data_IF_355617923293
#
_entry.id   IF_355617923293
#
_cell.length_a   1.000
_cell.length_b   1.000
_cell.length_c   1.000
_cell.angle_alpha   90.00
_cell.angle_beta   90.00
_cell.angle_gamma   90.00
#
_symmetry.space_group_name_H-M   'P 1'
#
loop_
_entity.id
_entity.type
_entity.pdbx_description
1 polymer ?
#
# COMPACT_ATOMS: atom_id res chain seq x y z
N UNK A 1 -6.53 16.69 -6.78
CA UNK A 1 -7.19 15.28 -6.75
C UNK A 1 -8.39 15.34 -6.02
N UNK A 2 -9.38 15.34 -6.43
CA UNK A 2 -10.51 14.98 -5.53
C UNK A 2 -10.88 13.46 -5.10
N UNK A 3 -11.15 13.36 -3.98
CA UNK A 3 -11.53 12.27 -3.39
C UNK A 3 -13.14 11.87 -4.17
N UNK A 4 -13.14 10.79 -4.49
CA UNK A 4 -14.22 10.62 -4.83
C UNK A 4 -15.07 10.46 -3.89
N UNK A 5 -16.51 10.29 -3.55
CA UNK A 5 -17.66 10.40 -2.40
C UNK A 5 -17.36 9.01 -1.88
N UNK A 6 -17.02 7.58 -2.64
CA UNK A 6 -16.76 6.20 -2.06
C UNK A 6 -15.63 5.88 -2.74
N UNK A 7 -14.30 5.63 -2.31
CA UNK A 7 -13.08 4.68 -3.03
C UNK A 7 -12.64 3.45 -2.12
N UNK A 8 -12.48 2.45 -3.09
CA UNK A 8 -12.15 1.35 -2.73
C UNK A 8 -10.62 0.46 -2.74
N UNK A 9 -10.53 -0.05 -1.73
CA UNK A 9 -8.80 -0.62 -2.23
C UNK A 9 -8.82 -1.54 -1.31
N UNK A 10 -7.67 -2.15 -1.81
CA UNK A 10 -7.00 -3.63 -1.17
C UNK A 10 -6.08 -3.40 -0.26
N UNK A 11 -6.01 -3.64 0.85
CA UNK A 11 -4.29 -3.70 1.90
C UNK A 11 -3.95 -5.41 1.88
N UNK A 12 -3.18 -5.52 1.27
CA UNK A 12 -2.97 -6.92 1.22
C UNK A 12 -4.32 -7.76 0.39
N UNK A 13 -4.53 -8.58 1.18
CA UNK A 13 -5.84 -9.06 0.93
C UNK A 13 -7.03 -8.46 1.55
N UNK A 14 -7.27 -7.34 2.16
CA UNK A 14 -8.03 -6.96 2.95
C UNK A 14 -9.01 -5.66 2.17
N UNK A 15 -10.18 -5.84 1.97
CA UNK A 15 -11.03 -4.98 1.16
C UNK A 15 -10.96 -3.97 2.46
N UNK A 16 -10.82 -2.45 1.93
CA UNK A 16 -11.28 -0.92 2.49
C UNK A 16 -12.31 0.01 1.21
N UNK A 17 -12.69 0.83 2.22
CA UNK A 17 -13.22 1.57 1.60
C UNK A 17 -13.24 3.00 2.55
N UNK A 18 -13.19 4.04 2.00
CA UNK A 18 -12.80 5.48 2.10
C UNK A 18 -14.28 6.29 1.57
N UNK A 19 -15.39 6.65 2.75
CA UNK A 19 -16.52 7.47 2.16
C UNK A 19 -16.56 8.73 2.82
N UNK A 20 -16.65 9.28 2.17
CA UNK A 20 -16.76 11.09 2.09
C UNK A 20 -18.51 10.86 2.05
N UNK A 21 -18.48 12.41 3.33
CA UNK A 21 -20.23 12.44 3.48
C UNK A 21 -20.10 13.90 2.50
N UNK A 22 -21.74 14.42 2.79
CA UNK A 22 -21.92 15.47 2.53
C UNK A 22 -21.43 16.48 3.05
N UNK A 23 -21.37 16.85 4.09
CA UNK A 23 -20.64 17.64 5.23
C UNK A 23 -19.09 17.32 4.69
N UNK A 24 -18.41 16.71 3.84
CA UNK A 24 -16.57 16.43 3.98
C UNK A 24 -16.34 15.70 4.86
N UNK A 25 -16.72 15.51 5.98
CA UNK A 25 -16.43 14.02 7.07
C UNK A 25 -16.05 13.45 6.00
N UNK A 26 -15.07 12.10 6.87
CA UNK A 26 -14.13 11.04 5.47
C UNK A 26 -14.72 10.08 6.82
N UNK A 27 -15.49 8.78 6.81
CA UNK A 27 -15.25 7.16 6.95
C UNK A 27 -14.02 6.34 6.43
N UNK A 28 -13.56 5.68 7.25
CA UNK A 28 -12.45 4.39 7.04
C UNK A 28 -13.03 3.22 7.21
N UNK A 29 -13.52 2.31 6.20
CA UNK A 29 -14.37 0.99 6.72
C UNK A 29 -13.33 0.21 6.24
N UNK A 30 -13.23 -0.85 7.21
CA UNK A 30 -12.46 -2.64 6.66
C UNK A 30 -13.07 -3.64 6.71
N UNK A 31 -13.21 -4.40 5.94
CA UNK A 31 -13.42 -5.97 5.89
C UNK A 31 -13.07 -6.67 7.16
N UNK A 32 -14.46 -7.08 8.18
CA UNK A 32 -14.14 -8.13 9.29
C UNK A 32 -14.03 -9.27 8.72
N UNK A 33 -13.19 -9.96 8.92
CA UNK A 33 -13.39 -10.90 8.40
C UNK A 33 -14.00 -12.46 9.26
N UNK A 34 -14.52 -11.98 10.40
CA UNK A 34 -14.96 -12.83 11.54
C UNK A 34 -16.63 -12.65 11.06
N UNK A 35 -16.76 -11.49 11.69
CA UNK A 35 -18.47 -10.83 11.07
C UNK A 35 -18.80 -10.82 9.61
N UNK A 36 -17.68 -10.84 8.58
CA UNK A 36 -18.12 -10.91 6.91
C UNK A 36 -18.54 -9.09 6.87
N UNK A 37 -18.21 -8.02 7.50
CA UNK A 37 -19.22 -7.08 7.48
C UNK A 37 -17.96 -6.01 7.14
N UNK A 38 -18.30 -5.24 7.47
CA UNK A 38 -16.93 -3.87 7.10
C UNK A 38 -17.33 -3.06 9.03
N UNK A 39 -16.27 -2.70 8.94
CA UNK A 39 -16.16 -1.96 10.84
C UNK A 39 -15.35 -0.83 9.96
N UNK A 40 -15.44 0.06 11.25
CA UNK A 40 -14.95 1.59 10.96
C UNK A 40 -13.27 1.29 11.75
N UNK A 41 -12.02 1.38 11.09
CA UNK A 41 -11.12 1.29 11.39
C UNK A 41 -10.07 2.40 10.56
N UNK A 42 -10.39 3.72 11.23
CA UNK A 42 -9.72 4.73 10.83
C UNK A 42 -7.96 4.51 10.90
N UNK A 43 -7.73 4.01 11.34
CA UNK A 43 -5.71 3.28 11.62
C UNK A 43 -5.55 2.80 9.95
N UNK A 44 -6.38 2.51 9.09
CA UNK A 44 -5.82 2.27 7.97
C UNK A 44 -5.86 3.89 6.51
N UNK A 45 -6.30 4.97 7.15
CA UNK A 45 -6.47 5.77 6.46
C UNK A 45 -4.71 6.35 6.11
N UNK A 46 -3.83 6.29 7.10
CA UNK A 46 -2.39 6.79 6.41
C UNK A 46 -1.93 5.49 5.37
N UNK A 47 -2.48 4.55 5.36
CA UNK A 47 -1.93 3.27 4.68
C UNK A 47 -2.39 3.56 3.10
N UNK A 48 -3.72 3.97 3.22
CA UNK A 48 -4.21 4.25 1.44
C UNK A 48 -4.35 5.01 1.00
N UNK A 49 -3.59 6.41 1.70
CA UNK A 49 -3.75 7.78 1.29
C UNK A 49 -1.87 7.60 0.80
N UNK A 50 -1.16 7.64 1.74
CA UNK A 50 0.62 7.62 1.75
C UNK A 50 1.36 6.51 1.37
N UNK A 51 0.81 5.22 0.80
CA UNK A 51 1.28 3.76 0.60
C UNK A 51 2.44 3.29 1.67
N UNK A 52 2.03 2.18 2.19
CA UNK A 52 2.71 1.25 3.24
C UNK A 52 3.22 -0.21 2.76
N UNK A 53 3.34 -0.40 1.78
CA UNK A 53 3.50 -2.22 0.96
C UNK A 53 2.18 -2.42 -0.24
N UNK A 54 1.41 -2.98 0.22
CA UNK A 54 0.75 -3.89 -0.37
C UNK A 54 -1.09 -3.10 -0.75
N UNK A 55 -0.97 -1.92 -0.61
CA UNK A 55 -2.13 -1.38 -1.18
C UNK A 55 -2.46 -1.05 -2.55
N UNK A 56 -3.51 -1.10 -2.80
CA UNK A 56 -3.80 -1.23 -4.19
C UNK A 56 -5.33 -0.31 -4.08
N UNK A 57 -5.27 1.02 -4.69
CA UNK A 57 -7.06 1.55 -5.06
C UNK A 57 -7.36 0.73 -6.14
N UNK A 58 -8.51 0.60 -5.99
CA UNK A 58 -9.43 -0.83 -7.25
C UNK A 58 -10.64 -0.10 -7.65
N UNK A 59 -11.48 -0.74 -8.64
CA UNK A 59 -12.58 -0.62 -9.20
C UNK A 59 -13.36 -0.93 -8.26
N UNK A 60 -14.45 -0.59 -7.99
CA UNK A 60 -16.06 -1.28 -7.71
C UNK A 60 -15.89 -2.53 -8.14
N UNK A 61 -16.33 -2.99 -9.62
CA UNK A 61 -15.97 -4.04 -10.02
C UNK A 61 -14.98 -4.99 -9.45
N UNK A 62 -13.84 -5.05 -9.37
CA UNK A 62 -13.01 -5.31 -9.04
C UNK A 62 -12.77 -5.55 -6.86
N UNK A 63 -13.35 -4.50 -6.69
CA UNK A 63 -13.33 -4.75 -5.23
C UNK A 63 -14.53 -6.01 -5.17
N UNK A 64 -15.84 -5.66 -5.56
CA UNK A 64 -17.13 -6.84 -5.30
C UNK A 64 -16.51 -8.24 -5.50
N UNK A 65 -15.61 -8.14 -6.86
CA UNK A 65 -14.90 -9.45 -7.42
C UNK A 65 -13.95 -10.23 -6.00
N UNK A 66 -13.40 -9.50 -5.77
CA UNK A 66 -12.62 -9.60 -4.25
C UNK A 66 -13.13 -10.62 -2.98
N UNK A 67 -14.28 -9.40 -2.66
CA UNK A 67 -15.13 -9.91 -1.64
C UNK A 67 -15.54 -11.17 -1.77
N UNK A 68 -16.58 -11.38 -3.55
CA UNK A 68 -17.08 -12.80 -3.43
C UNK A 68 -15.87 -14.14 -3.24
N UNK A 69 -14.66 -13.86 -3.48
CA UNK A 69 -13.54 -14.55 -3.34
C UNK A 69 -13.19 -14.60 -2.35
N UNK A 70 -13.22 -13.82 -1.13
CA UNK A 70 -12.87 -14.04 0.11
C UNK A 70 -13.94 -14.36 1.34
N UNK A 71 -14.85 -14.39 0.58
CA UNK A 71 -16.29 -15.17 1.21
C UNK A 71 -15.90 -16.70 0.89
N UNK A 72 -15.63 -16.95 0.24
CA UNK A 72 -15.62 -18.09 -0.33
C UNK A 72 -13.79 -19.21 0.63
N UNK A 73 -13.30 -18.33 0.80
CA UNK A 73 -12.05 -18.76 1.77
C UNK A 73 -12.43 -18.30 3.22
N UNK A 74 -13.29 -19.04 4.13
CA UNK A 74 -13.51 -18.75 5.63
C UNK A 74 -12.41 -18.21 6.38
N UNK A 75 -12.09 -17.49 7.09
CA UNK A 75 -11.01 -16.47 7.88
C UNK A 75 -10.69 -18.02 8.72
N UNK A 76 -9.32 -18.14 8.73
CA UNK A 76 -8.11 -19.11 9.39
C UNK A 76 -7.00 -18.38 10.36
N UNK A 77 -7.37 -17.82 11.48
CA UNK A 77 -6.27 -17.36 12.05
C UNK A 77 -5.14 -17.96 12.15
N UNK A 78 -3.57 -17.08 11.50
CA UNK A 78 -2.89 -18.00 11.83
C UNK A 78 -2.30 -17.83 12.96
N UNK A 79 -2.03 -19.16 14.18
CA UNK A 79 -1.08 -19.33 14.93
C UNK A 79 0.35 -18.97 14.89
N UNK A 80 0.39 -18.45 16.06
CA UNK A 80 2.11 -18.10 16.60
C UNK A 80 2.55 -19.25 16.09
N UNK A 81 3.49 -19.17 15.50
CA UNK A 81 4.18 -20.54 15.25
C UNK A 81 4.94 -20.79 16.39
N UNK A 82 5.05 -22.30 16.94
CA UNK A 82 5.41 -22.45 17.96
C UNK A 82 6.55 -22.73 17.51
N UNK A 83 7.33 -23.11 16.23
CA UNK A 83 8.57 -23.97 16.27
C UNK A 83 8.73 -23.46 14.96
N UNK A 84 9.09 -21.98 14.79
CA UNK A 84 9.85 -22.05 13.50
C UNK A 84 10.87 -20.75 13.46
N UNK A 85 12.19 -21.11 14.15
CA UNK A 85 13.29 -20.12 13.69
C UNK A 85 13.63 -19.37 12.37
N UNK A 86 12.50 -18.74 12.12
CA UNK A 86 12.14 -18.19 10.83
C UNK A 86 11.34 -17.24 11.17
N UNK A 87 12.06 -16.01 10.77
CA UNK A 87 12.02 -14.38 10.30
C UNK A 87 10.35 -13.79 10.20
N UNK A 88 9.60 -14.09 11.01
CA UNK A 88 8.60 -13.67 12.33
C UNK A 88 9.38 -12.56 13.26
N UNK A 89 9.11 -11.38 12.51
CA UNK A 89 9.15 -10.21 13.96
C UNK A 89 7.06 -10.49 14.64
N UNK A 90 6.63 -10.12 15.54
CA UNK A 90 5.30 -10.12 16.58
C UNK A 90 4.44 -9.17 15.38
N UNK A 91 4.97 -8.21 14.62
CA UNK A 91 4.27 -7.34 13.81
C UNK A 91 3.83 -8.31 12.52
N UNK A 92 4.73 -9.37 11.93
CA UNK A 92 3.97 -10.66 11.30
C UNK A 92 2.96 -11.09 11.33
N UNK A 93 2.48 -11.33 12.63
CA UNK A 93 1.45 -12.49 13.20
C UNK A 93 -0.02 -11.90 13.25
N UNK A 94 0.26 -10.52 13.75
CA UNK A 94 -1.20 -9.53 13.75
C UNK A 94 -1.37 -9.08 12.28
N UNK A 95 -0.51 -8.46 11.61
CA UNK A 95 -0.42 -8.25 10.37
C UNK A 95 -1.35 -9.22 9.07
N UNK A 96 -0.90 -10.16 8.96
CA UNK A 96 -1.38 -11.83 8.54
C UNK A 96 -2.92 -12.04 9.12
N UNK A 97 -2.80 -11.92 9.96
CA UNK A 97 -4.35 -11.92 10.56
C UNK A 97 -5.62 -10.62 10.38
N UNK A 98 -4.95 -9.26 10.39
CA UNK A 98 -5.80 -8.38 9.94
C UNK A 98 -6.06 -7.93 8.77
N UNK A 99 -4.71 -8.02 7.60
CA UNK A 99 -5.17 -7.80 6.61
C UNK A 99 -5.06 -9.14 5.26
N UNK A 100 -4.33 -10.64 5.40
CA UNK A 100 -4.67 -11.80 4.95
C UNK A 100 -5.27 -12.68 5.51
N UNK A 101 -6.22 -12.42 6.39
CA UNK A 101 -7.30 -13.18 7.01
C UNK A 101 -6.54 -14.57 7.65
N UNK A 102 -5.81 -14.63 8.11
CA UNK A 102 -4.74 -15.80 8.40
C UNK A 102 -4.16 -16.20 7.76
N UNK A 103 -3.83 -16.00 5.90
CA UNK A 103 -3.31 -16.50 5.19
C UNK A 103 -1.98 -16.11 4.91
N UNK A 104 -0.79 -16.85 5.24
CA UNK A 104 0.61 -16.32 5.78
C UNK A 104 1.44 -16.32 4.45
N UNK A 105 1.05 -17.44 3.91
CA UNK A 105 1.48 -17.94 2.36
C UNK A 105 1.05 -16.85 1.11
N UNK A 106 0.24 -15.40 1.45
CA UNK A 106 -0.10 -14.61 0.56
C UNK A 106 0.25 -13.31 1.17
N UNK A 107 1.31 -13.42 1.95
CA UNK A 107 2.40 -12.02 2.34
C UNK A 107 3.12 -11.79 1.07
N UNK A 108 2.97 -10.87 0.37
CA UNK A 108 3.79 -10.49 -1.02
C UNK A 108 5.16 -10.30 -0.36
N UNK A 109 5.36 -9.39 0.70
CA UNK A 109 7.06 -8.39 0.67
C UNK A 109 7.43 -9.42 2.40
N UNK A 110 7.10 -10.59 2.91
CA UNK A 110 7.85 -11.50 3.70
C UNK A 110 9.25 -11.12 3.85
N UNK A 111 9.98 -10.04 2.81
CA UNK A 111 11.21 -9.71 2.49
C UNK A 111 11.26 -8.73 1.43
N UNK A 112 11.55 -7.60 2.11
CA UNK A 112 11.87 -6.21 1.29
C UNK A 112 12.95 -5.14 0.56
N UNK A 113 13.12 -5.32 -0.93
CA UNK A 113 14.72 -4.98 -0.77
C UNK A 113 14.06 -3.56 -1.58
N UNK A 114 15.13 -2.72 -1.86
CA UNK A 114 15.18 -1.93 -2.74
C UNK A 114 16.58 -1.31 -3.69
N UNK A 115 16.72 -1.09 -4.95
CA UNK A 115 17.82 -1.14 -5.95
C UNK A 115 17.20 0.34 -5.86
N UNK A 116 18.28 1.21 -5.80
CA UNK A 116 18.48 2.52 -5.94
C UNK A 116 19.21 3.18 -7.36
N UNK A 117 18.67 3.80 -8.29
CA UNK A 117 19.24 4.21 -9.49
C UNK A 117 19.10 5.83 -9.67
N UNK A 118 20.25 6.16 -10.45
CA UNK A 118 19.97 7.80 -10.90
C UNK A 118 18.77 8.08 -11.97
N UNK A 119 18.41 7.29 -12.75
CA UNK A 119 17.77 7.44 -13.95
C UNK A 119 16.98 6.89 -14.04
N UNK A 120 15.74 7.41 -15.14
CA UNK A 120 14.79 6.55 -15.07
C UNK A 120 15.42 5.42 -16.06
N UNK A 121 15.93 5.56 -17.32
CA UNK A 121 16.40 5.07 -18.32
C UNK A 121 16.99 3.35 -17.32
N UNK A 122 17.99 3.80 -16.36
CA UNK A 122 19.08 2.79 -16.06
C UNK A 122 18.30 2.09 -14.89
N UNK A 123 16.80 2.43 -14.91
CA UNK A 123 16.10 1.21 -13.92
C UNK A 123 15.14 0.15 -14.87
N UNK A 124 14.94 1.01 -15.97
CA UNK A 124 13.91 0.31 -16.98
C UNK A 124 14.85 -0.84 -17.74
N UNK A 125 16.35 -0.48 -17.83
CA UNK A 125 17.57 -1.18 -18.36
C UNK A 125 17.64 -2.28 -17.30
N UNK A 126 17.61 -2.36 -15.99
CA UNK A 126 17.48 -2.89 -14.85
C UNK A 126 16.22 -4.20 -14.94
N UNK A 127 15.83 -3.53 -14.88
CA UNK A 127 13.91 -4.53 -14.86
C UNK A 127 14.24 -5.37 -16.00
N UNK A 128 14.75 -4.58 -17.24
CA UNK A 128 14.84 -5.58 -18.85
C UNK A 128 15.55 -6.60 -18.62
N UNK A 129 16.66 -6.46 -17.86
CA UNK A 129 17.85 -7.29 -17.35
C UNK A 129 17.42 -8.54 -16.23
N UNK A 130 16.71 -7.85 -15.30
CA UNK A 130 15.78 -9.03 -14.52
C UNK A 130 15.31 -10.01 -15.54
N UNK A 131 13.98 -9.15 -16.38
CA UNK A 131 13.40 -9.85 -16.96
C UNK A 131 13.60 -11.15 -18.26
N UNK A 132 15.04 -10.75 -19.12
CA UNK A 132 15.69 -11.76 -20.14
C UNK A 132 16.82 -12.74 -19.27
N UNK A 133 17.18 -12.69 -17.89
CA UNK A 133 17.88 -13.60 -17.23
C UNK A 133 17.23 -14.49 -16.47
N UNK A 134 15.64 -14.98 -16.66
CA UNK A 134 14.83 -15.72 -15.91
C UNK A 134 15.09 -16.31 -15.11
N UNK A 135 16.42 -15.92 -14.35
CA UNK A 135 16.54 -16.28 -12.77
C UNK A 135 15.25 -16.39 -12.03
N UNK A 136 14.21 -15.12 -11.98
CA UNK A 136 13.50 -14.89 -10.92
C UNK A 136 11.86 -15.50 -11.41
N UNK A 137 11.52 -16.78 -10.31
CA UNK A 137 9.88 -16.64 -10.53
C UNK A 137 8.96 -15.08 -10.24
N UNK A 138 9.02 -14.23 -11.42
CA UNK A 138 7.89 -12.99 -10.92
C UNK A 138 6.81 -13.35 -11.42
N UNK A 139 5.90 -13.04 -9.95
CA UNK A 139 4.67 -13.58 -9.78
C UNK A 139 3.43 -12.36 -9.56
N UNK A 140 3.84 -11.26 -9.78
CA UNK A 140 3.86 -9.95 -9.52
C UNK A 140 4.49 -8.59 -9.91
N UNK A 141 4.14 -7.79 -11.09
CA UNK A 141 4.70 -6.07 -11.23
C UNK A 141 3.65 -5.03 -11.14
N UNK A 142 4.37 -4.00 -10.93
CA UNK A 142 3.39 -2.52 -10.67
C UNK A 142 4.43 -2.00 -11.58
N UNK A 143 4.08 -1.01 -12.38
CA UNK A 143 4.95 0.03 -12.83
C UNK A 143 3.92 1.58 -12.30
N UNK A 144 4.40 1.89 -11.20
CA UNK A 144 3.74 3.01 -10.47
C UNK A 144 4.30 4.44 -10.59
N UNK A 145 5.20 4.33 -12.35
CA UNK A 145 5.37 5.53 -12.77
C UNK A 145 4.09 5.63 -13.80
N UNK A 146 3.58 4.60 -14.30
CA UNK A 146 2.34 4.80 -14.93
C UNK A 146 0.98 4.91 -14.33
N UNK A 147 0.89 4.29 -12.71
CA UNK A 147 0.49 4.62 -12.56
C UNK A 147 0.48 4.74 -10.69
N UNK A 148 0.89 6.04 -10.71
CA UNK A 148 1.65 6.37 -9.11
C UNK A 148 0.48 5.95 -8.13
N UNK A 149 1.15 5.95 -6.61
CA UNK A 149 -0.18 5.88 -6.07
C UNK A 149 -0.68 7.45 -5.36
N UNK A 150 -1.75 7.04 -4.44
CA UNK A 150 -2.50 8.54 -4.14
C UNK A 150 -1.65 9.57 -3.60
N UNK A 151 -0.72 9.38 -3.13
CA UNK A 151 0.45 10.42 -2.71
C UNK A 151 1.22 11.48 -3.51
N UNK A 152 1.44 10.36 -4.98
CA UNK A 152 2.20 10.58 -6.18
C UNK A 152 3.18 9.36 -5.91
N UNK A 153 3.44 8.75 -4.89
CA UNK A 153 5.26 7.83 -4.97
C UNK A 153 5.05 7.15 -6.47
N UNK A 154 6.30 6.73 -6.43
CA UNK A 154 6.03 5.84 -7.95
C UNK A 154 7.96 4.77 -7.63
N UNK A 155 7.78 3.58 -8.21
CA UNK A 155 8.66 2.70 -8.27
C UNK A 155 8.47 1.75 -9.25
N UNK A 156 9.33 0.78 -9.88
CA UNK A 156 8.78 -0.40 -10.29
C UNK A 156 8.60 -1.77 -8.96
N UNK A 157 7.57 -2.12 -9.22
CA UNK A 157 8.14 -2.74 -7.85
C UNK A 157 7.49 -4.33 -8.34
N UNK A 158 8.38 -5.27 -7.43
CA UNK A 158 8.35 -6.48 -8.39
C UNK A 158 7.92 -7.73 -7.10
N UNK A 159 7.21 -8.97 -7.62
CA UNK A 159 7.09 -9.94 -6.58
C UNK A 159 7.84 -11.02 -6.95
N UNK A 160 8.39 -11.71 -6.40
CA UNK A 160 9.52 -12.49 -6.75
C UNK A 160 8.91 -13.56 -5.67
N UNK A 161 8.58 -15.04 -6.49
CA UNK A 161 8.47 -16.13 -5.54
C UNK A 161 9.50 -16.97 -5.28
N UNK A 162 10.07 -17.19 -4.19
CA UNK A 162 11.20 -17.80 -3.41
C UNK A 162 11.24 -19.46 -3.99
N UNK A 163 12.31 -20.00 -3.94
CA UNK A 163 12.26 -21.35 -4.39
C UNK A 163 11.39 -22.43 -2.42
N UNK A 164 11.61 -21.88 -1.34
CA UNK A 164 10.98 -22.10 -0.37
C UNK A 164 9.21 -21.96 0.09
N UNK A 165 8.89 -21.25 -1.23
CA UNK A 165 7.56 -20.88 -1.60
C UNK A 165 6.71 -19.41 -1.10
N UNK A 166 7.58 -18.73 -0.74
CA UNK A 166 7.32 -17.49 0.23
C UNK A 166 7.63 -16.40 -1.32
N UNK A 167 7.29 -15.21 -0.83
CA UNK A 167 6.91 -13.85 -1.71
C UNK A 167 7.65 -12.66 -0.92
N UNK A 168 8.43 -12.29 -2.12
CA UNK A 168 9.31 -11.25 -1.60
C UNK A 168 9.32 -9.79 -2.68
N UNK A 169 9.60 -8.83 -1.94
CA UNK A 169 9.25 -7.67 -2.63
C UNK A 169 10.61 -6.75 -3.27
N UNK A 170 10.76 -6.93 -4.53
CA UNK A 170 12.10 -5.66 -5.02
C UNK A 170 11.57 -4.62 -5.59
N UNK A 171 11.76 -3.13 -4.94
CA UNK A 171 11.61 -2.28 -5.61
C UNK A 171 12.70 -1.70 -6.30
N UNK A 172 12.17 -0.88 -7.58
CA UNK A 172 13.57 -0.32 -8.68
C UNK A 172 12.78 1.28 -8.20
N UNK A 173 13.80 1.48 -7.81
CA UNK A 173 13.70 3.28 -7.33
C UNK A 173 14.19 4.37 -7.80
N UNK A 174 13.99 5.23 -7.97
CA UNK A 174 15.12 6.58 -8.26
C UNK A 174 15.35 7.49 -7.56
N UNK A 175 16.71 7.87 -6.94
CA UNK A 175 17.76 8.12 -6.34
C UNK A 175 16.59 9.76 -5.84
N UNK A 176 16.72 10.68 -6.93
CA UNK A 176 15.68 11.67 -6.52
C UNK A 176 14.28 11.75 -5.65
N UNK A 177 13.65 10.55 -6.04
CA UNK A 177 12.47 10.35 -5.21
C UNK A 177 12.60 9.65 -3.76
N UNK A 178 13.96 8.64 -3.80
CA UNK A 178 14.39 7.59 -2.71
C UNK A 178 14.67 9.42 -1.17
N UNK A 179 14.81 10.50 -1.89
CA UNK A 179 15.77 11.74 -0.91
C UNK A 179 13.84 11.96 -0.90
N UNK A 180 13.00 12.09 -0.88
CA UNK A 180 12.03 12.38 -0.08
C UNK A 180 11.51 11.94 0.77
N UNK A 181 11.48 10.51 1.09
CA UNK A 181 11.76 10.19 1.72
C UNK A 181 11.43 10.41 3.98
N UNK A 182 12.15 11.60 4.07
CA UNK A 182 11.99 11.72 5.22
C UNK A 182 10.85 12.75 5.26
N UNK A 183 10.38 13.29 4.34
CA UNK A 183 9.21 14.72 3.98
C UNK A 183 8.05 13.99 4.17
N UNK A 184 7.95 12.22 3.50
CA UNK A 184 6.70 11.88 3.15
C UNK A 184 6.30 10.62 4.67
N UNK A 185 7.41 10.99 5.56
CA UNK A 185 7.27 10.46 6.91
C UNK A 185 6.50 11.59 7.82
N UNK A 186 6.98 12.87 7.40
CA UNK A 186 6.34 13.67 8.45
C UNK A 186 4.62 13.83 7.97
N UNK A 187 4.57 13.76 6.64
CA UNK A 187 2.96 13.68 6.47
C UNK A 187 2.52 12.20 6.86
N UNK A 188 3.25 11.47 7.11
CA UNK A 188 2.29 10.09 7.44
C UNK A 188 2.25 10.05 9.31
N UNK A 189 2.90 10.90 9.73
CA UNK A 189 3.15 11.23 11.04
C UNK A 189 1.76 12.18 11.40
N UNK A 190 1.69 12.87 10.54
CA UNK A 190 0.57 13.82 10.63
C UNK A 190 -0.47 13.16 10.54
N UNK A 191 -1.01 12.29 9.76
CA UNK A 191 -2.20 11.54 9.45
C UNK A 191 -2.56 10.96 10.20
N UNK A 192 -1.39 9.82 10.82
CA UNK A 192 -1.38 8.91 12.07
C UNK A 192 -1.99 10.09 13.08
N UNK A 193 -1.72 11.13 13.54
CA UNK A 193 -2.04 12.03 14.75
C UNK A 193 -3.57 12.16 14.34
N UNK A 194 -4.00 12.46 13.34
CA UNK A 194 -5.85 12.76 12.71
C UNK A 194 -6.45 11.27 12.86
N UNK A 195 -5.42 10.12 12.73
CA UNK A 195 -6.07 9.25 13.31
C UNK A 195 -6.64 8.83 14.95
N UNK A 196 -5.20 9.17 15.36
CA UNK A 196 -5.59 8.73 16.62
C UNK A 196 -6.67 9.97 17.56
N UNK A 197 -6.64 10.62 16.75
CA UNK A 197 -8.28 11.83 17.27
C UNK A 197 -9.19 10.85 17.17
N UNK A 198 -9.38 10.45 16.08
CA UNK A 198 -10.87 9.80 16.17
C UNK A 198 -10.91 8.24 16.48
N UNK A 199 -9.56 7.26 16.87
CA UNK A 199 -9.91 6.31 17.06
C UNK A 199 -10.15 6.19 18.06
N UNK A 200 -11.14 4.90 18.47
CA UNK A 200 -12.10 4.22 19.42
C UNK A 200 -12.96 5.06 19.73
N UNK A 201 -13.30 6.57 18.60
CA UNK A 201 -14.53 6.80 19.35
C UNK A 201 -15.67 6.75 17.98
N UNK A 202 -17.03 7.07 18.19
CA UNK A 202 -17.53 7.26 17.35
C UNK A 202 -17.71 7.99 16.37
N UNK A 203 -17.18 8.59 16.14
CA UNK A 203 -16.63 10.26 15.12
C UNK A 203 -16.25 9.96 13.93
N UNK A 204 -16.42 10.73 13.16
CA UNK A 204 -15.55 10.52 11.52
C UNK A 204 -14.87 11.31 11.53
N UNK A 205 -13.55 11.31 10.34
CA UNK A 205 -12.60 12.79 10.31
C UNK A 205 -13.24 13.75 9.62
N UNK A 206 -13.61 14.80 10.79
CA UNK A 206 -13.32 16.40 10.25
C UNK A 206 -13.27 16.93 8.61
N UNK A 207 -13.78 18.28 8.48
CA UNK A 207 -13.94 18.59 7.14
C UNK A 207 -12.29 19.34 7.10
N UNK A 208 -12.30 19.64 8.45
CA UNK A 208 -11.06 20.24 8.45
C UNK A 208 -9.88 19.44 8.45
N UNK A 209 -9.97 18.32 8.74
CA UNK A 209 -9.04 16.73 8.77
C UNK A 209 -9.13 16.66 7.44
N UNK A 210 -9.59 16.10 6.89
CA UNK A 210 -9.37 15.71 5.64
C UNK A 210 -9.07 17.00 4.29
N UNK A 211 -9.69 18.31 4.30
CA UNK A 211 -8.60 19.19 3.99
C UNK A 211 -7.03 19.58 4.23
N UNK A 212 -6.80 19.01 5.56
CA UNK A 212 -5.47 19.17 5.74
C UNK A 212 -4.83 18.00 5.23
N UNK A 213 -5.32 16.79 5.28
CA UNK A 213 -4.77 16.00 4.31
C UNK A 213 -4.79 15.60 2.61
N UNK A 214 -5.94 16.48 1.93
CA UNK A 214 -5.94 16.68 0.72
C UNK A 214 -4.87 17.94 -0.03
N UNK A 215 -4.26 18.73 1.11
CA UNK A 215 -3.63 19.55 1.06
C UNK A 215 -1.98 18.88 0.81
N UNK A 216 -1.72 18.14 1.96
CA UNK A 216 -0.39 17.16 1.89
C UNK A 216 -0.15 16.27 0.78
N UNK A 217 -1.63 15.92 0.68
CA UNK A 217 -1.44 14.82 -0.89
C UNK A 217 -1.19 15.62 -2.24
N UNK A 218 -1.40 16.71 -2.49
CA UNK A 218 -1.14 17.62 -3.04
C UNK A 218 0.04 18.18 -3.33
N UNK A 219 0.70 18.38 -2.08
CA UNK A 219 2.41 19.01 -1.87
C UNK A 219 2.87 17.62 -2.12
N UNK A 220 2.53 16.63 -1.71
CA UNK A 220 3.15 15.16 -1.86
C UNK A 220 3.40 15.15 -3.40
N UNK A 221 2.40 15.08 -4.16
CA UNK A 221 2.24 14.66 -5.55
C UNK A 221 2.82 15.87 -6.30
N UNK A 222 2.84 16.99 -6.01
CA UNK A 222 3.96 17.82 -6.62
C UNK A 222 5.35 17.79 -6.46
N UNK A 223 5.26 17.49 -5.41
CA UNK A 223 7.17 17.10 -5.17
C UNK A 223 7.69 15.63 -5.85
N UNK A 224 6.74 14.45 -5.56
CA UNK A 224 6.93 13.39 -6.26
C UNK A 224 6.98 13.62 -7.90
N UNK A 225 6.30 14.45 -8.40
CA UNK A 225 6.04 15.08 -9.73
C UNK A 225 7.30 15.05 -10.38
N UNK A 226 7.70 16.61 -9.78
CA UNK A 226 9.69 16.65 -9.96
C UNK A 226 10.75 16.30 -9.80
N UNK A 227 10.40 15.35 -8.46
CA UNK A 227 11.83 14.35 -8.43
C UNK A 227 11.25 13.05 -9.49
N UNK A 228 10.41 12.67 -10.10
CA UNK A 228 10.78 11.82 -11.35
C UNK A 228 11.15 12.75 -12.18
N UNK A 229 10.72 13.93 -13.15
CA UNK A 229 11.48 14.60 -13.78
C UNK A 229 12.61 14.89 -13.74
N UNK A 230 13.29 15.15 -12.72
CA UNK A 230 14.79 15.02 -12.83
C UNK A 230 15.46 13.48 -13.11
N UNK A 231 14.89 12.61 -12.76
CA UNK A 231 15.42 11.47 -12.61
C UNK A 231 15.19 10.89 -13.89
N UNK A 232 13.95 11.41 -15.02
CA UNK A 232 13.70 11.62 -16.66
C UNK A 232 14.82 12.80 -16.85
N UNK A 233 14.81 13.63 -16.95
CA UNK A 233 16.26 14.83 -17.61
C UNK A 233 17.53 14.28 -17.34
N UNK A 234 17.54 13.89 -16.56
CA UNK A 234 19.15 13.01 -16.52
C UNK A 234 19.13 11.64 -17.51
N UNK A 235 18.33 11.34 -18.05
CA UNK A 235 18.39 10.46 -19.48
C UNK A 235 18.93 10.51 -20.11
N UNK A 236 19.23 12.08 -20.79
CA UNK A 236 19.91 12.75 -21.92
C UNK A 236 20.83 12.81 -21.72
#
# INVERSE_FOLDING_TARGET
>A
MEMSPLSYFIVGLRPVKLIATDDLSLDVQVYNWETQGFDRAPEYLHRVLLGTGDERQVEPADFEQRLSQIKQHPYQPASDPKDTKTIYNKGDVKRINNDYGGQANKVLDYASRSMVYETVEQMYMALKKLHEEKKYHIVGFRDRFVYPQLCGYRDLMLHIKMPNGFITELRLCLKSIENLAPRLELYRQRVIALEAEVSGKDQLFSGEAVQTIQTMLNEANAMYKQAFEIGLEQSK
#
